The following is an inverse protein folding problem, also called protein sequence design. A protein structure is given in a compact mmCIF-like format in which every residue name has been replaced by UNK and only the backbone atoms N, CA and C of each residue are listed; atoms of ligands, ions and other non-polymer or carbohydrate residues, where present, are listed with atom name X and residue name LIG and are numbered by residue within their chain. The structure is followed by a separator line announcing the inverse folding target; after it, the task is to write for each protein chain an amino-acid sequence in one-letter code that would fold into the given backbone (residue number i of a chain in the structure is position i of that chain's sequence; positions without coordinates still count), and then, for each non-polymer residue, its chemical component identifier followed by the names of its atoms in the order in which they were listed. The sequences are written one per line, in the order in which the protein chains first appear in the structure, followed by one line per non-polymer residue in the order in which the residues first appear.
data_IF_246602475194
#
_entry.id   IF_246602475194
#
_cell.length_a   1.000
_cell.length_b   1.000
_cell.length_c   1.000
_cell.angle_alpha   90.00
_cell.angle_beta   90.00
_cell.angle_gamma   90.00
#
_symmetry.space_group_name_H-M   'P 1'
#
loop_
_entity.id
_entity.type
_entity.pdbx_description
1 polymer ?
#
# COMPACT_ATOMS: atom_id res chain seq x y z
N UNK A 1 35.46 -63.08 9.72
CA UNK A 1 34.34 -62.11 9.47
C UNK A 1 35.30 -60.27 9.46
N UNK A 2 36.03 -59.92 8.02
CA UNK A 2 36.73 -59.13 8.19
C UNK A 2 36.55 -58.03 6.83
N UNK A 3 35.81 -58.51 6.33
CA UNK A 3 35.63 -57.99 4.83
C UNK A 3 34.72 -56.84 4.45
N UNK A 4 33.81 -56.92 5.67
CA UNK A 4 32.22 -56.07 5.15
C UNK A 4 32.99 -54.39 5.72
N UNK A 5 33.70 -53.78 6.01
CA UNK A 5 33.96 -52.52 6.80
C UNK A 5 34.38 -51.46 5.93
N UNK A 6 34.97 -52.02 4.48
CA UNK A 6 35.85 -51.04 3.86
C UNK A 6 35.17 -50.95 2.78
N UNK A 7 34.26 -51.85 2.15
CA UNK A 7 32.98 -51.89 1.35
C UNK A 7 32.18 -50.92 1.82
N UNK A 8 31.52 -50.59 3.23
CA UNK A 8 30.26 -49.50 2.95
C UNK A 8 30.84 -48.85 3.62
N UNK A 9 32.23 -48.24 4.05
CA UNK A 9 32.76 -47.12 4.09
C UNK A 9 32.96 -46.14 2.53
N UNK A 10 32.96 -47.37 1.65
CA UNK A 10 33.26 -46.95 -0.02
C UNK A 10 31.93 -46.42 -0.35
N UNK A 11 30.89 -47.16 -0.50
CA UNK A 11 29.59 -46.88 -0.55
C UNK A 11 28.73 -45.69 0.43
N UNK A 12 29.36 -45.12 1.45
CA UNK A 12 28.75 -43.89 1.99
C UNK A 12 29.40 -42.94 1.45
N UNK A 13 30.57 -43.18 1.26
CA UNK A 13 31.44 -41.83 0.42
C UNK A 13 31.16 -41.74 -1.06
N UNK A 14 30.37 -42.83 -1.47
CA UNK A 14 30.20 -42.58 -3.06
C UNK A 14 28.45 -41.91 -3.01
N UNK A 15 27.86 -42.40 -2.54
CA UNK A 15 26.03 -41.70 -1.90
C UNK A 15 26.81 -40.11 -1.70
N UNK A 16 27.50 -40.07 -0.70
CA UNK A 16 27.96 -38.43 -0.12
C UNK A 16 28.50 -37.98 -1.47
N UNK A 17 29.28 -38.32 -2.30
CA UNK A 17 29.73 -37.46 -3.77
C UNK A 17 28.43 -37.07 -4.52
N UNK A 18 27.83 -37.83 -4.81
CA UNK A 18 26.74 -38.28 -5.68
C UNK A 18 25.44 -36.45 -5.12
N UNK A 19 25.13 -36.84 -3.73
CA UNK A 19 24.29 -36.29 -2.93
C UNK A 19 25.16 -34.69 -3.58
N UNK A 20 26.04 -34.59 -3.18
CA UNK A 20 26.79 -33.01 -3.68
C UNK A 20 26.79 -32.62 -4.64
N UNK A 21 26.52 -33.63 -6.16
CA UNK A 21 26.81 -33.28 -7.22
C UNK A 21 25.41 -33.03 -7.62
N UNK A 22 24.27 -33.76 -7.17
CA UNK A 22 22.68 -33.79 -6.96
C UNK A 22 22.56 -32.74 -6.98
N UNK A 23 22.82 -31.60 -5.58
CA UNK A 23 22.87 -30.05 -5.06
C UNK A 23 23.51 -29.13 -5.73
N UNK A 24 24.75 -29.38 -6.41
CA UNK A 24 25.23 -28.06 -7.30
C UNK A 24 24.01 -28.59 -8.51
N UNK A 25 23.59 -29.28 -9.20
CA UNK A 25 23.06 -29.16 -10.42
C UNK A 25 21.50 -28.55 -10.14
N UNK A 26 21.02 -28.90 -8.54
CA UNK A 26 19.89 -27.77 -8.38
C UNK A 26 20.03 -26.61 -8.10
N UNK A 27 21.11 -25.91 -7.69
CA UNK A 27 21.88 -24.71 -7.64
C UNK A 27 21.60 -23.81 -8.80
N UNK A 28 22.42 -24.78 -10.22
CA UNK A 28 22.52 -24.06 -11.87
C UNK A 28 21.16 -24.26 -12.18
N UNK A 29 20.48 -25.36 -11.99
CA UNK A 29 19.28 -24.67 -12.97
C UNK A 29 18.12 -24.37 -12.04
N UNK A 30 18.13 -23.54 -10.80
CA UNK A 30 17.62 -22.25 -10.04
C UNK A 30 18.06 -21.27 -10.10
N UNK A 31 19.35 -21.02 -10.59
CA UNK A 31 19.87 -19.68 -11.88
C UNK A 31 19.61 -19.82 -12.87
N UNK A 32 19.43 -20.89 -13.41
CA UNK A 32 19.35 -20.76 -14.93
C UNK A 32 17.90 -20.15 -14.80
N UNK A 33 16.36 -20.69 -14.43
CA UNK A 33 15.48 -20.06 -14.28
C UNK A 33 15.19 -18.98 -13.77
N UNK A 34 16.06 -18.16 -12.83
CA UNK A 34 16.18 -16.92 -12.54
C UNK A 34 16.35 -15.94 -13.69
N UNK A 35 16.94 -16.49 -14.47
CA UNK A 35 17.78 -15.98 -15.51
C UNK A 35 16.72 -15.57 -16.61
N UNK A 36 16.11 -16.62 -17.18
CA UNK A 36 15.04 -16.88 -18.10
C UNK A 36 13.81 -15.88 -17.83
N UNK A 37 13.27 -16.09 -16.35
CA UNK A 37 12.32 -15.06 -16.04
C UNK A 37 12.65 -13.79 -16.07
N UNK A 38 14.14 -13.42 -16.19
CA UNK A 38 14.17 -11.85 -15.86
C UNK A 38 14.32 -11.62 -17.38
N UNK A 39 13.70 -12.22 -18.61
CA UNK A 39 13.89 -11.33 -19.91
C UNK A 39 12.12 -11.76 -20.47
N UNK A 40 11.47 -11.06 -20.09
CA UNK A 40 10.67 -10.56 -20.64
C UNK A 40 9.72 -9.73 -19.88
N UNK A 41 10.70 -7.92 -20.53
CA UNK A 41 9.50 -6.88 -20.21
C UNK A 41 10.68 -5.77 -21.25
N UNK A 42 9.61 -5.25 -22.02
CA UNK A 42 9.98 -4.43 -22.92
C UNK A 42 10.66 -3.29 -22.85
N UNK A 43 11.76 -2.85 -23.84
CA UNK A 43 12.77 -2.15 -23.39
C UNK A 43 12.76 -0.63 -23.47
N UNK A 44 12.39 -0.02 -22.16
CA UNK A 44 12.41 1.05 -22.24
C UNK A 44 13.53 1.12 -21.24
N UNK A 45 14.83 2.16 -21.89
CA UNK A 45 16.39 2.42 -20.87
C UNK A 45 15.61 3.29 -20.31
N UNK A 46 14.94 3.80 -19.38
CA UNK A 46 15.82 4.73 -18.29
C UNK A 46 16.61 4.49 -17.43
N UNK A 47 17.65 4.89 -17.58
CA UNK A 47 19.07 4.45 -16.39
C UNK A 47 18.55 5.36 -14.56
N UNK A 48 17.95 3.88 -14.19
CA UNK A 48 17.90 4.44 -12.74
C UNK A 48 19.02 3.60 -12.29
N UNK A 49 19.89 3.69 -11.95
CA UNK A 49 20.91 3.27 -11.18
C UNK A 49 20.96 4.37 -9.62
N UNK A 50 20.96 2.71 -8.86
CA UNK A 50 21.02 3.27 -7.47
C UNK A 50 20.66 4.15 -6.94
N UNK A 51 19.42 3.55 -5.99
CA UNK A 51 18.58 3.97 -4.42
C UNK A 51 18.19 2.65 -4.55
N UNK A 52 18.90 2.26 -3.79
CA UNK A 52 18.71 1.01 -2.74
C UNK A 52 18.24 1.42 -1.25
N UNK A 53 17.67 2.50 -1.00
CA UNK A 53 17.78 2.75 0.45
C UNK A 53 16.15 3.28 1.10
N UNK A 54 15.31 2.74 -0.09
CA UNK A 54 13.57 2.85 0.24
C UNK A 54 12.62 2.33 -0.39
N UNK A 55 12.97 0.93 -0.14
CA UNK A 55 11.68 -0.35 -0.60
C UNK A 55 10.51 0.68 -0.02
N UNK A 56 9.73 1.56 -1.26
CA UNK A 56 8.30 2.00 -0.60
C UNK A 56 7.02 0.92 -0.96
N UNK A 57 7.36 -0.36 -0.82
CA UNK A 57 6.14 -0.81 -0.86
C UNK A 57 5.84 -1.82 0.80
N UNK A 58 6.28 -1.36 1.82
CA UNK A 58 5.74 -1.36 2.77
C UNK A 58 5.35 -0.11 3.87
N UNK A 59 5.27 1.01 3.47
CA UNK A 59 5.53 2.05 4.33
C UNK A 59 3.76 2.50 5.04
N UNK A 60 2.91 2.31 4.57
CA UNK A 60 1.22 2.86 4.90
C UNK A 60 0.31 1.95 5.10
N UNK A 61 0.62 0.82 5.75
CA UNK A 61 -0.75 0.24 5.97
C UNK A 61 -1.07 0.01 7.33
N UNK A 62 -2.00 0.13 7.48
CA UNK A 62 -3.08 0.55 9.13
C UNK A 62 -4.11 -0.74 9.63
N UNK A 63 -3.80 -0.53 10.28
CA UNK A 63 -4.92 -1.91 11.28
C UNK A 63 -5.81 -0.89 11.76
N UNK A 64 -7.15 -0.75 12.01
CA UNK A 64 -7.98 -0.47 12.91
C UNK A 64 -9.10 -1.11 12.84
N UNK A 65 -10.22 -2.03 14.10
CA UNK A 65 -11.41 -2.46 14.48
C UNK A 65 -11.43 -3.99 13.05
N UNK A 66 -9.97 -4.73 13.55
CA UNK A 66 -9.64 -5.50 12.73
C UNK A 66 -9.39 -5.32 10.88
N UNK A 67 -9.33 -4.24 10.25
CA UNK A 67 -9.74 -4.03 9.26
C UNK A 67 -8.39 -3.94 8.70
N UNK A 68 -7.86 -4.04 7.70
CA UNK A 68 -6.97 -3.52 7.14
C UNK A 68 -6.81 -2.51 6.29
N UNK A 69 -6.52 -1.50 6.16
CA UNK A 69 -6.06 -0.54 4.98
C UNK A 69 -4.64 -0.53 4.63
N UNK A 70 -4.72 -0.84 3.15
CA UNK A 70 -2.84 -0.94 2.84
C UNK A 70 -3.06 -0.28 1.18
N UNK A 71 -2.27 0.74 1.67
CA UNK A 71 -1.97 1.83 0.48
C UNK A 71 -1.19 1.00 -0.99
N UNK A 72 -1.13 -0.52 -0.66
CA UNK A 72 -1.13 -1.11 -1.94
C UNK A 72 -1.90 -1.45 -2.91
N UNK A 73 -3.17 -0.99 -2.05
CA UNK A 73 -4.46 -0.87 -3.45
C UNK A 73 -4.95 0.79 -3.67
N UNK A 74 -4.21 1.49 -3.48
CA UNK A 74 -3.95 2.93 -4.01
C UNK A 74 -3.19 2.48 -5.12
N UNK A 75 -1.63 2.09 -4.88
CA UNK A 75 -1.10 1.86 -6.21
C UNK A 75 -1.28 1.29 -7.19
N UNK A 76 -2.04 -0.04 -7.16
CA UNK A 76 -2.58 -1.06 -8.04
C UNK A 76 -3.72 -0.47 -8.50
N UNK A 77 -4.64 0.68 -8.06
CA UNK A 77 -5.40 1.59 -8.56
C UNK A 77 -4.80 2.51 -9.85
N UNK A 78 -3.75 3.02 -9.42
CA UNK A 78 -3.33 3.58 -9.86
C UNK A 78 -2.44 3.46 -11.57
N UNK A 79 -1.95 1.96 -11.15
CA UNK A 79 -1.25 1.38 -11.87
C UNK A 79 -2.33 1.16 -13.18
N UNK A 80 -3.58 0.26 -12.92
CA UNK A 80 -4.48 -0.15 -13.75
C UNK A 80 -5.44 1.32 -14.99
N UNK A 81 -5.62 2.44 -13.75
CA UNK A 81 -6.12 3.46 -14.45
C UNK A 81 -4.62 4.36 -15.47
N UNK A 82 -2.97 4.30 -15.09
CA UNK A 82 -2.37 4.33 -15.73
C UNK A 82 -2.24 3.32 -17.26
N UNK A 83 -2.83 2.04 -17.16
CA UNK A 83 -2.74 1.66 -18.26
C UNK A 83 -4.06 0.89 -19.16
N UNK A 84 -5.22 2.06 -18.68
CA UNK A 84 -6.17 2.00 -19.54
C UNK A 84 -5.82 3.21 -20.30
N UNK A 85 -6.50 2.75 -21.93
CA UNK A 85 -6.07 3.48 -23.08
C UNK A 85 -7.23 4.48 -23.42
N UNK A 86 -8.93 4.41 -22.96
CA UNK A 86 -9.69 4.69 -23.40
C UNK A 86 -10.20 6.04 -22.25
N UNK A 87 -10.10 5.90 -21.14
CA UNK A 87 -9.52 7.11 -20.71
C UNK A 87 -9.04 6.82 -18.80
N UNK A 88 -9.00 7.77 -18.62
CA UNK A 88 -8.27 7.91 -17.27
C UNK A 88 -9.29 8.35 -15.69
N UNK A 89 -9.82 7.63 -14.91
CA UNK A 89 -10.83 7.55 -13.85
C UNK A 89 -9.52 8.75 -12.63
N UNK A 90 -8.43 8.50 -12.73
CA UNK A 90 -7.55 9.62 -11.75
C UNK A 90 -6.66 10.30 -12.76
N UNK A 91 -7.40 11.37 -13.63
CA UNK A 91 -6.74 11.94 -14.02
C UNK A 91 -5.33 13.26 -13.52
N UNK A 92 -5.85 13.23 -12.20
CA UNK A 92 -4.86 13.90 -11.24
C UNK A 92 -3.62 13.27 -10.70
N UNK A 93 -3.74 11.88 -10.54
CA UNK A 93 -2.78 11.15 -10.69
C UNK A 93 -1.66 11.51 -10.83
N UNK A 94 -0.18 11.01 -10.57
CA UNK A 94 0.73 11.17 -11.29
C UNK A 94 2.23 10.32 -10.54
N UNK A 95 3.34 9.93 -11.18
CA UNK A 95 4.15 9.01 -10.16
C UNK A 95 4.61 10.09 -9.41
N UNK A 96 4.36 11.21 -8.77
CA UNK A 96 5.13 12.50 -8.11
C UNK A 96 4.43 11.55 -6.85
N UNK A 97 3.18 10.84 -7.30
CA UNK A 97 2.12 10.82 -6.17
C UNK A 97 2.57 9.21 -5.25
N UNK A 98 2.64 8.64 -6.21
CA UNK A 98 3.54 7.18 -6.06
C UNK A 98 4.79 6.75 -5.08
N UNK A 99 5.69 7.99 -5.55
CA UNK A 99 7.27 7.93 -5.23
C UNK A 99 7.51 9.64 -5.40
N UNK A 100 7.30 10.19 -4.05
CA UNK A 100 7.64 11.59 -4.25
C UNK A 100 8.82 11.51 -3.79
N UNK A 101 9.94 12.36 -3.90
CA UNK A 101 10.67 13.42 -3.67
C UNK A 101 10.72 13.95 -1.97
N UNK A 102 11.84 14.17 -1.60
CA UNK A 102 12.03 14.50 -0.26
C UNK A 102 11.05 15.80 -0.08
N UNK A 103 11.05 17.14 -1.07
CA UNK A 103 10.93 17.85 -1.15
C UNK A 103 9.19 17.94 -1.55
N UNK A 104 8.74 16.75 -2.32
CA UNK A 104 7.02 16.64 -2.80
C UNK A 104 6.49 16.07 -1.50
N UNK A 105 7.13 15.11 -0.51
CA UNK A 105 6.59 14.67 0.48
C UNK A 105 6.04 15.37 1.92
N UNK A 106 6.85 16.55 1.63
CA UNK A 106 5.80 18.05 2.28
C UNK A 106 4.87 19.26 1.62
N UNK A 107 4.38 18.41 0.56
CA UNK A 107 4.03 18.64 -0.37
C UNK A 107 1.97 18.18 0.01
N UNK A 108 1.51 18.92 0.79
CA UNK A 108 -0.07 18.51 1.39
C UNK A 108 -0.74 18.25 0.16
N UNK A 109 -0.63 19.48 -1.16
CA UNK A 109 -1.49 19.12 -2.25
C UNK A 109 -1.35 17.71 -2.47
N UNK A 110 -0.24 16.55 -2.52
CA UNK A 110 -0.28 15.75 -3.46
C UNK A 110 -0.54 14.81 -2.70
N UNK A 111 -0.56 14.88 -1.47
CA UNK A 111 -1.40 14.11 -0.46
C UNK A 111 -3.21 13.97 -0.06
N UNK A 112 -3.50 15.44 -0.32
CA UNK A 112 -4.86 15.40 -0.49
C UNK A 112 -5.44 15.19 -1.95
N UNK A 113 -4.25 14.98 -3.18
CA UNK A 113 -5.72 14.57 -4.20
C UNK A 113 -5.01 12.87 -4.10
N UNK A 114 -4.15 12.46 -3.61
CA UNK A 114 -4.41 10.29 -3.04
C UNK A 114 -5.20 10.59 -2.11
N UNK A 115 -6.04 11.32 -1.29
CA UNK A 115 -6.99 10.65 -0.31
C UNK A 115 -8.28 11.69 -0.87
N UNK A 116 -8.18 11.90 -2.30
CA UNK A 116 -9.50 12.18 -2.85
C UNK A 116 -10.46 11.31 -2.97
N UNK A 117 -11.99 11.70 -2.95
CA UNK A 117 -13.08 11.01 -3.14
C UNK A 117 -13.18 10.24 -4.55
N UNK A 118 -12.31 10.97 -5.65
CA UNK A 118 -12.34 10.18 -7.57
C UNK A 118 -11.52 9.01 -6.83
N UNK A 119 -10.31 9.03 -6.20
CA UNK A 119 -9.38 7.48 -5.76
C UNK A 119 -10.68 6.85 -5.00
N UNK A 120 -11.06 6.88 -4.03
CA UNK A 120 -12.30 6.30 -3.15
C UNK A 120 -13.06 5.30 -4.03
N UNK A 121 -13.87 6.15 -4.82
CA UNK A 121 -14.86 5.76 -6.14
C UNK A 121 -13.72 4.80 -7.29
N UNK A 122 -13.14 4.98 -7.43
CA UNK A 122 -12.47 3.93 -8.49
C UNK A 122 -11.84 2.99 -8.09
N UNK A 123 -11.35 3.20 -6.75
CA UNK A 123 -11.30 1.78 -5.73
C UNK A 123 -12.39 0.85 -5.35
N UNK A 124 -13.39 1.30 -5.32
CA UNK A 124 -15.13 0.82 -5.05
C UNK A 124 -15.33 -0.08 -6.61
N UNK A 125 -15.09 1.02 -7.67
CA UNK A 125 -15.24 0.52 -8.82
C UNK A 125 -14.44 -0.58 -9.42
N UNK A 126 -13.25 -0.64 -9.18
CA UNK A 126 -12.34 -1.49 -9.65
C UNK A 126 -12.65 -2.72 -9.15
N UNK A 127 -13.47 -3.09 -7.98
CA UNK A 127 -13.87 -4.08 -7.42
C UNK A 127 -14.41 -4.85 -7.60
N UNK A 128 -15.57 -3.70 -7.81
CA UNK A 128 -17.17 -4.36 -8.49
C UNK A 128 -16.98 -4.69 -9.53
N UNK A 129 -15.89 -3.75 -10.63
CA UNK A 129 -15.71 -4.72 -12.21
C UNK A 129 -15.01 -6.04 -12.14
N UNK A 130 -14.07 -5.88 -10.79
CA UNK A 130 -13.30 -7.14 -10.69
C UNK A 130 -11.77 -7.45 -11.12
N UNK A 131 -11.45 -6.02 -11.86
CA UNK A 131 -10.26 -5.70 -11.64
C UNK A 131 -8.94 -5.79 -10.64
N UNK A 132 -9.68 -5.24 -9.36
CA UNK A 132 -9.03 -5.56 -8.36
C UNK A 132 -9.82 -6.21 -7.55
N UNK A 133 -9.31 -7.55 -6.67
CA UNK A 133 -9.73 -8.27 -5.78
C UNK A 133 -9.44 -8.43 -5.10
N UNK A 134 -8.58 -7.67 -3.97
CA UNK A 134 -8.17 -7.69 -3.04
C UNK A 134 -9.39 -7.69 -2.01
N UNK A 135 -9.18 -8.39 -0.58
CA UNK A 135 -9.90 -8.23 0.59
C UNK A 135 -10.04 -6.66 1.31
N UNK A 136 -9.07 -6.03 1.30
CA UNK A 136 -8.52 -5.03 1.65
C UNK A 136 -9.23 -3.93 0.99
N UNK A 137 -9.62 -4.28 -0.48
CA UNK A 137 -10.15 -3.06 -1.23
C UNK A 137 -11.26 -1.89 -0.70
N UNK A 138 -12.51 -2.59 -0.19
CA UNK A 138 -13.37 -1.79 0.30
C UNK A 138 -12.89 -1.22 1.71
N UNK A 139 -12.12 -1.44 2.09
CA UNK A 139 -11.36 -0.64 3.53
C UNK A 139 -10.99 -0.02 3.64
N UNK A 140 -9.82 0.42 1.96
CA UNK A 140 -8.98 1.30 2.08
C UNK A 140 -9.90 2.43 1.18
N UNK A 141 -10.97 2.07 0.22
CA UNK A 141 -11.80 3.29 -0.05
C UNK A 141 -12.85 3.84 0.86
N UNK A 142 -13.29 3.46 1.73
CA UNK A 142 -13.97 3.67 2.90
C UNK A 142 -13.53 4.87 4.04
N UNK A 143 -12.35 4.07 3.74
CA UNK A 143 -10.81 5.26 4.89
C UNK A 143 -10.75 6.70 4.00
N UNK A 144 -10.37 6.25 2.71
CA UNK A 144 -10.10 7.49 2.58
C UNK A 144 -10.97 8.36 2.02
N UNK A 145 -12.37 8.19 1.88
CA UNK A 145 -13.40 8.88 2.18
C UNK A 145 -13.97 9.58 3.05
N UNK A 146 -13.50 8.75 4.15
CA UNK A 146 -13.69 9.35 5.57
C UNK A 146 -12.59 10.47 5.61
N UNK A 147 -11.70 10.24 5.24
CA UNK A 147 -10.39 11.22 5.88
C UNK A 147 -10.30 12.45 4.78
N UNK A 148 -10.92 12.27 3.51
CA UNK A 148 -11.41 13.15 2.77
C UNK A 148 -12.43 13.74 2.86
N UNK A 149 -13.37 13.17 3.50
CA UNK A 149 -14.37 14.13 4.37
C UNK A 149 -14.09 14.82 5.66
N UNK A 150 -13.35 14.68 6.61
CA UNK A 150 -12.90 15.24 7.76
C UNK A 150 -12.36 16.18 7.32
N UNK A 151 -11.20 15.92 6.51
CA UNK A 151 -10.03 17.12 6.01
C UNK A 151 -11.26 18.46 5.15
N UNK A 152 -12.07 18.20 4.36
CA UNK A 152 -13.00 18.95 3.80
C UNK A 152 -13.90 19.73 4.88
N UNK A 153 -13.93 19.39 5.90
CA UNK A 153 -15.06 19.47 6.95
C UNK A 153 -13.81 20.91 8.03
N UNK A 154 -12.83 20.47 8.23
CA UNK A 154 -11.27 20.97 8.92
C UNK A 154 -11.48 22.09 8.61
N UNK A 155 -11.08 22.14 6.93
CA UNK A 155 -10.90 23.28 6.18
C UNK A 155 -12.40 23.68 4.95
N UNK A 156 -12.94 23.89 5.86
CA UNK A 156 -14.36 24.57 5.45
C UNK A 156 -13.94 25.98 5.78
N UNK A 157 -14.19 27.27 4.75
CA UNK A 157 -14.55 27.96 4.37
C UNK A 157 -15.90 29.11 4.42
N UNK A 158 -16.56 28.62 4.17
CA UNK A 158 -18.13 29.44 3.48
C UNK A 158 -19.18 28.57 4.12
N UNK A 159 -20.39 29.10 4.20
CA UNK A 159 -20.95 29.56 4.70
C UNK A 159 -21.99 28.75 4.37
N UNK A 160 -22.37 28.39 3.23
CA UNK A 160 -22.61 27.58 2.44
C UNK A 160 -22.19 27.14 0.77
N UNK A 161 -21.89 25.50 0.67
CA UNK A 161 -21.49 25.18 -0.08
C UNK A 161 -21.96 23.89 -0.81
N UNK A 162 -21.95 23.86 -2.37
CA UNK A 162 -22.64 23.03 -2.65
C UNK A 162 -22.14 21.56 -2.16
N UNK A 163 -21.28 21.57 -1.75
CA UNK A 163 -19.68 20.55 -1.18
C UNK A 163 -20.74 20.13 -0.07
N UNK A 164 -21.41 18.82 0.51
CA UNK A 164 -22.12 18.38 1.63
C UNK A 164 -21.00 19.17 2.80
N UNK A 165 -20.02 18.44 2.74
CA UNK A 165 -19.01 18.75 4.13
C UNK A 165 -17.85 19.70 3.68
N UNK A 166 -18.18 20.75 3.14
CA UNK A 166 -16.98 21.89 2.89
C UNK A 166 -18.01 22.83 3.24
N UNK A 167 -19.00 23.26 3.92
CA UNK A 167 -19.93 23.76 5.01
C UNK A 167 -19.55 24.41 6.53
N UNK A 168 -19.90 25.59 6.52
CA UNK A 168 -19.32 25.61 8.02
C UNK A 168 -20.20 24.84 8.70
N UNK A 169 -19.44 24.62 10.20
CA UNK A 169 -19.74 23.79 11.20
C UNK A 169 -21.17 23.98 11.72
N UNK A 170 -22.82 23.50 12.08
CA UNK A 170 -23.60 24.17 12.64
C UNK A 170 -24.21 23.65 13.37
N UNK A 171 -24.93 23.86 13.91
CA UNK A 171 -25.63 22.80 14.96
C UNK A 171 -26.80 22.24 13.88
N UNK A 172 -27.59 23.31 12.77
CA UNK A 172 -27.93 22.53 12.02
C UNK A 172 -27.08 21.50 10.76
N UNK A 173 -25.99 21.30 10.97
CA UNK A 173 -25.47 20.55 9.74
C UNK A 173 -25.00 19.28 10.85
N UNK A 174 -25.56 18.54 11.55
CA UNK A 174 -25.39 17.48 12.38
C UNK A 174 -24.62 16.45 11.51
N UNK A 175 -24.34 16.48 10.22
CA UNK A 175 -23.94 15.36 9.79
C UNK A 175 -21.86 15.72 9.45
N UNK A 176 -22.05 16.52 9.72
CA UNK A 176 -20.30 17.13 9.60
C UNK A 176 -19.65 16.36 10.96
N UNK A 177 -20.74 16.65 12.35
CA UNK A 177 -20.15 16.37 13.85
C UNK A 177 -20.47 15.06 13.89
N UNK A 178 -21.32 13.97 13.53
CA UNK A 178 -20.92 12.35 13.14
C UNK A 178 -19.57 11.91 12.34
N UNK A 179 -18.98 12.50 11.53
CA UNK A 179 -18.08 12.08 10.81
C UNK A 179 -17.01 12.44 11.50
N UNK A 180 -16.87 13.88 12.06
CA UNK A 180 -15.78 14.01 12.91
C UNK A 180 -16.06 12.93 14.23
N UNK A 181 -16.73 12.47 14.66
CA UNK A 181 -17.21 11.66 15.92
C UNK A 181 -16.59 10.72 15.09
N UNK A 182 -17.24 10.05 14.27
CA UNK A 182 -16.60 9.09 13.70
C UNK A 182 -15.35 8.27 13.30
N UNK A 183 -14.29 9.70 12.75
CA UNK A 183 -12.89 10.21 12.70
C UNK A 183 -12.18 9.72 13.77
N UNK A 184 -12.49 10.60 15.04
CA UNK A 184 -12.03 10.45 16.39
C UNK A 184 -11.86 8.87 17.09
N UNK A 185 -13.12 7.94 17.14
CA UNK A 185 -13.07 7.46 17.14
C UNK A 185 -12.39 6.38 17.20
N UNK A 186 -12.02 6.31 15.28
CA UNK A 186 -11.37 5.38 14.45
C UNK A 186 -9.49 5.79 14.80
N UNK A 187 -9.42 7.22 14.63
CA UNK A 187 -8.09 7.72 15.04
C UNK A 187 -7.64 7.10 16.53
N UNK A 188 -8.33 7.24 17.53
CA UNK A 188 -8.22 6.58 18.98
C UNK A 188 -7.39 5.00 18.48
N UNK A 189 -8.24 4.41 18.03
CA UNK A 189 -8.02 2.68 17.80
C UNK A 189 -6.69 2.27 16.73
N UNK A 190 -6.63 3.50 15.96
CA UNK A 190 -5.59 3.05 14.82
C UNK A 190 -4.08 3.04 14.92
N UNK A 191 -3.81 1.51 14.84
CA UNK A 191 -2.08 1.38 14.85
C UNK A 191 -1.33 1.02 12.90
N UNK A 192 -0.79 1.41 13.27
CA UNK A 192 0.68 1.51 11.78
C UNK A 192 1.32 -0.12 11.45
N UNK A 193 1.13 -0.30 10.66
CA UNK A 193 1.77 -1.61 10.29
C UNK A 193 3.54 -1.38 10.39
N UNK A 194 4.50 -1.57 11.10
CA UNK A 194 5.67 -1.29 10.56
C UNK A 194 6.42 -2.30 9.72
N UNK A 195 7.66 -2.16 8.78
CA UNK A 195 7.99 -3.07 8.02
C UNK A 195 8.13 -4.45 8.40
N UNK A 196 8.42 -4.69 9.88
CA UNK A 196 9.09 -5.81 10.32
C UNK A 196 7.53 -6.83 11.05
N UNK A 197 6.22 -6.36 10.45
CA UNK A 197 4.71 -6.81 11.01
C UNK A 197 4.09 -6.15 12.41
N UNK A 198 5.15 -5.11 12.89
CA UNK A 198 4.94 -4.60 14.65
C UNK A 198 3.73 -3.46 14.07
N UNK A 199 2.90 -3.79 14.93
CA UNK A 199 1.78 -2.79 14.92
C UNK A 199 2.15 -1.43 15.83
N UNK A 200 2.49 -0.23 15.90
CA UNK A 200 2.61 0.63 16.53
C UNK A 200 1.62 1.75 16.32
N UNK A 201 1.02 2.78 17.46
CA UNK A 201 0.48 4.01 17.32
C UNK A 201 0.99 5.41 17.28
N UNK A 202 1.27 5.98 15.83
CA UNK A 202 2.00 7.28 15.73
C UNK A 202 1.54 8.30 16.66
N UNK A 203 2.80 9.28 17.61
CA UNK A 203 2.03 10.16 17.64
C UNK A 203 0.91 11.51 17.07
N UNK A 204 1.04 11.61 16.31
CA UNK A 204 0.17 12.08 15.66
C UNK A 204 -1.02 11.98 15.66
N UNK A 205 -1.63 10.89 15.59
CA UNK A 205 -2.47 10.35 15.77
C UNK A 205 -3.68 10.90 17.19
N UNK A 206 -2.93 11.12 18.12
CA UNK A 206 -3.28 12.02 19.31
C UNK A 206 -3.64 13.79 19.38
N UNK A 207 -2.39 14.25 18.13
CA UNK A 207 -2.45 15.38 17.79
C UNK A 207 -3.98 15.74 17.47
N UNK A 208 -4.15 14.86 16.16
CA UNK A 208 -5.85 14.99 15.36
C UNK A 208 -6.96 14.85 16.69
N UNK A 209 -6.76 14.06 17.56
CA UNK A 209 -7.81 13.76 18.06
C UNK A 209 -8.13 14.69 19.49
N UNK A 210 -7.41 15.92 19.36
CA UNK A 210 -6.82 17.08 20.35
C UNK A 210 -7.57 18.20 19.34
N UNK A 211 -7.23 17.93 18.07
CA UNK A 211 -7.62 19.14 17.17
C UNK A 211 -9.69 19.02 16.84
N UNK A 212 -9.88 17.59 16.70
CA UNK A 212 -11.41 16.83 16.61
C UNK A 212 -12.05 16.97 17.85
N UNK A 213 -11.77 16.91 19.22
CA UNK A 213 -12.00 17.41 20.57
C UNK A 213 -11.99 18.67 21.55
N UNK A 214 -10.62 19.57 20.25
CA UNK A 214 -11.42 20.99 21.16
C UNK A 214 -12.06 21.57 20.78
#
# INVERSE_FOLDING_TARGET
MYFNKKEEQKATKEQNKEFRKRAREERKAGKELKEKVGKRTCKTNVNLQNDERVDWNCYADFIYDNKKVSFGDVRAMYSIDKASKTGKALPKLSDKHMNPNNFQKMNVQLVVQVLSRSVSASIRTAKETGERNTATAYNTANFIELINDTFDILNSRVLNSKRKYCKALSVANLDGMQIMQSTCNIMKIIKKIDRNGRTRRPPYFEGLQMIISG
#
